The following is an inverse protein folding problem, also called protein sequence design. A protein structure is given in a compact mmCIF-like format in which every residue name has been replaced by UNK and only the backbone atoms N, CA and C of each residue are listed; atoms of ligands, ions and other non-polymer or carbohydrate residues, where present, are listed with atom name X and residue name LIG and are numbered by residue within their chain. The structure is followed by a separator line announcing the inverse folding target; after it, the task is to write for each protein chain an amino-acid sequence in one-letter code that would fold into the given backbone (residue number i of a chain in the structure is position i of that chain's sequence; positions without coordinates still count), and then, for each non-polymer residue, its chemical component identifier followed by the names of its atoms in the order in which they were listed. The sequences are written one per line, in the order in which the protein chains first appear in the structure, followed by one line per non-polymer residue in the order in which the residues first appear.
data_IF_117718457087
#
_entry.id   IF_117718457087
#
_cell.length_a   1.000
_cell.length_b   1.000
_cell.length_c   1.000
_cell.angle_alpha   90.00
_cell.angle_beta   90.00
_cell.angle_gamma   90.00
#
_symmetry.space_group_name_H-M   'P 1'
#
loop_
_entity.id
_entity.type
_entity.pdbx_description
1 polymer ?
#
# COMPACT_ATOMS: atom_id res chain seq x y z
N UNK A 1 92.68 -47.91 -19.29
CA UNK A 1 91.29 -48.59 -19.37
C UNK A 1 90.60 -46.99 -18.64
N UNK A 2 90.81 -47.01 -17.20
CA UNK A 2 90.56 -45.69 -16.61
C UNK A 2 90.41 -44.95 -16.96
N UNK A 3 91.65 -44.14 -18.02
CA UNK A 3 91.14 -42.26 -18.26
C UNK A 3 89.99 -42.12 -19.38
N UNK A 4 89.63 -43.27 -20.32
CA UNK A 4 88.97 -43.70 -21.06
C UNK A 4 87.00 -43.77 -20.65
N UNK A 5 87.00 -44.12 -19.70
CA UNK A 5 85.50 -44.36 -18.87
C UNK A 5 85.30 -43.08 -18.12
N UNK A 6 86.65 -42.70 -17.71
CA UNK A 6 86.24 -41.17 -16.98
C UNK A 6 85.82 -39.89 -17.84
N UNK A 7 86.56 -39.73 -19.16
CA UNK A 7 86.50 -38.82 -20.31
C UNK A 7 84.67 -39.38 -20.76
N UNK A 8 83.94 -40.76 -20.95
CA UNK A 8 83.02 -40.97 -20.94
C UNK A 8 82.06 -41.00 -20.16
N UNK A 9 82.38 -40.67 -18.75
CA UNK A 9 81.48 -40.00 -18.03
C UNK A 9 81.35 -38.75 -18.06
N UNK A 10 82.37 -37.41 -17.83
CA UNK A 10 81.98 -36.49 -17.99
C UNK A 10 81.65 -35.82 -19.15
N UNK A 11 81.66 -36.50 -20.38
CA UNK A 11 80.95 -36.25 -21.86
C UNK A 11 79.28 -36.66 -21.48
N UNK A 12 79.04 -37.54 -20.99
CA UNK A 12 77.28 -38.00 -20.71
C UNK A 12 77.13 -36.63 -19.91
N UNK A 13 77.27 -36.40 -18.81
CA UNK A 13 77.33 -35.33 -17.82
C UNK A 13 76.88 -34.10 -18.50
N UNK A 14 78.26 -33.85 -19.08
CA UNK A 14 77.71 -32.59 -20.27
C UNK A 14 77.00 -32.19 -21.07
N UNK A 15 76.59 -33.99 -21.28
CA UNK A 15 75.33 -33.91 -22.69
C UNK A 15 74.37 -33.43 -21.77
N UNK A 16 74.03 -34.55 -20.70
CA UNK A 16 72.78 -34.41 -19.90
C UNK A 16 72.74 -33.01 -19.46
N UNK A 17 73.69 -32.35 -18.77
CA UNK A 17 73.35 -30.71 -18.70
C UNK A 17 73.26 -30.18 -20.02
N UNK A 18 73.47 -30.16 -21.07
CA UNK A 18 73.12 -29.35 -22.07
C UNK A 18 71.43 -29.93 -22.56
N UNK A 19 70.80 -30.75 -22.21
CA UNK A 19 69.80 -31.43 -22.69
C UNK A 19 68.34 -30.74 -21.33
N UNK A 20 69.11 -30.41 -20.21
CA UNK A 20 68.55 -30.11 -18.72
C UNK A 20 67.96 -28.50 -19.43
N UNK A 21 69.65 -27.69 -19.57
CA UNK A 21 69.39 -26.10 -19.81
C UNK A 21 68.70 -26.26 -21.11
N UNK A 22 68.56 -26.80 -21.94
CA UNK A 22 67.85 -26.69 -23.66
C UNK A 22 66.09 -27.16 -23.12
N UNK A 23 65.87 -27.79 -22.81
CA UNK A 23 64.41 -28.37 -21.89
C UNK A 23 63.93 -27.13 -20.93
N UNK A 24 64.72 -26.56 -20.03
CA UNK A 24 64.58 -25.43 -19.15
C UNK A 24 64.28 -23.91 -19.65
N UNK A 25 65.29 -23.94 -21.21
CA UNK A 25 65.04 -22.84 -22.09
C UNK A 25 63.56 -22.70 -23.07
N UNK A 26 63.37 -24.18 -23.38
CA UNK A 26 62.00 -24.42 -24.24
C UNK A 26 60.89 -24.27 -22.80
N UNK A 27 60.71 -24.62 -21.61
CA UNK A 27 59.87 -24.52 -20.71
C UNK A 27 59.57 -22.76 -20.44
N UNK A 28 60.63 -22.38 -20.34
CA UNK A 28 60.53 -20.81 -20.27
C UNK A 28 59.96 -20.05 -21.39
N UNK A 29 60.32 -20.53 -22.65
CA UNK A 29 60.15 -19.96 -23.74
C UNK A 29 58.40 -20.59 -24.22
N UNK A 30 57.53 -21.82 -23.66
CA UNK A 30 57.01 -21.82 -23.32
C UNK A 30 55.56 -20.74 -22.35
N UNK A 31 56.42 -20.71 -21.25
CA UNK A 31 55.58 -20.11 -20.44
C UNK A 31 55.38 -18.30 -20.70
N UNK A 32 56.16 -17.98 -21.56
CA UNK A 32 56.39 -16.94 -22.34
C UNK A 32 54.84 -16.79 -23.35
N UNK A 33 55.02 -17.18 -24.03
CA UNK A 33 54.10 -17.81 -24.79
C UNK A 33 52.55 -17.74 -24.13
N UNK A 34 52.07 -18.51 -23.57
CA UNK A 34 51.14 -18.52 -22.55
C UNK A 34 50.90 -17.30 -21.89
N UNK A 35 51.86 -16.30 -21.40
CA UNK A 35 51.77 -15.13 -20.63
C UNK A 35 51.16 -14.46 -21.43
N UNK A 36 51.96 -14.47 -22.79
CA UNK A 36 51.49 -13.43 -23.72
C UNK A 36 50.14 -13.56 -24.23
N UNK A 37 49.54 -14.92 -24.10
CA UNK A 37 48.08 -15.45 -24.72
C UNK A 37 46.97 -14.95 -23.71
N UNK A 38 47.54 -15.06 -22.28
CA UNK A 38 47.04 -14.31 -21.27
C UNK A 38 46.41 -13.25 -21.54
N UNK A 39 47.62 -12.07 -21.20
CA UNK A 39 47.38 -11.04 -21.61
C UNK A 39 46.42 -10.61 -22.00
N UNK A 40 46.96 -11.28 -24.16
CA UNK A 40 45.95 -10.98 -24.73
C UNK A 40 44.13 -11.25 -24.37
N UNK A 41 44.41 -12.46 -24.22
CA UNK A 41 42.69 -12.79 -23.41
C UNK A 41 42.40 -12.01 -22.11
N UNK A 42 43.26 -11.16 -21.42
CA UNK A 42 42.81 -10.25 -20.56
C UNK A 42 42.25 -9.24 -20.98
N UNK A 43 43.52 -8.74 -22.09
CA UNK A 43 42.61 -7.28 -22.72
C UNK A 43 41.53 -7.23 -23.35
N UNK A 44 41.62 -8.29 -24.39
CA UNK A 44 40.35 -8.49 -25.12
C UNK A 44 39.10 -8.51 -23.85
N UNK A 45 38.87 -9.27 -22.97
CA UNK A 45 38.00 -9.30 -22.21
C UNK A 45 37.84 -8.11 -21.55
N UNK A 46 38.74 -7.18 -21.18
CA UNK A 46 38.22 -6.09 -20.40
C UNK A 46 37.94 -5.31 -21.54
N UNK A 47 38.04 -5.23 -22.43
CA UNK A 47 37.43 -3.99 -23.79
C UNK A 47 35.64 -4.59 -23.67
N UNK A 48 35.55 -6.00 -23.96
CA UNK A 48 33.84 -6.54 -24.19
C UNK A 48 33.63 -6.17 -22.94
N UNK A 49 33.99 -6.66 -21.44
CA UNK A 49 33.40 -6.37 -20.17
C UNK A 49 33.12 -5.08 -20.06
N UNK A 50 34.19 -3.54 -20.27
CA UNK A 50 33.98 -2.14 -20.79
C UNK A 50 32.71 -2.09 -21.61
N UNK A 51 32.44 -2.61 -22.51
CA UNK A 51 31.61 -2.62 -23.62
C UNK A 51 30.24 -2.90 -23.17
N UNK A 52 30.64 -4.13 -22.45
CA UNK A 52 28.92 -4.46 -21.51
C UNK A 52 28.40 -3.70 -20.69
N UNK A 53 29.49 -3.17 -19.81
CA UNK A 53 28.94 -2.41 -18.41
C UNK A 53 28.50 -1.03 -19.26
N UNK A 54 29.32 -0.46 -19.78
CA UNK A 54 28.91 0.80 -20.68
C UNK A 54 27.31 0.66 -20.94
N UNK A 55 26.71 -0.52 -21.83
CA UNK A 55 25.59 -0.75 -22.66
C UNK A 55 24.58 -0.91 -21.23
N UNK A 56 25.09 -1.54 -20.14
CA UNK A 56 24.29 -1.64 -19.08
C UNK A 56 23.90 -0.81 -18.59
N UNK A 57 24.80 0.47 -17.89
CA UNK A 57 24.66 1.32 -17.48
C UNK A 57 23.90 2.38 -17.83
N UNK A 58 24.19 2.28 -19.63
CA UNK A 58 22.72 3.55 -20.27
C UNK A 58 21.55 2.82 -20.29
N UNK A 59 21.43 1.47 -20.26
CA UNK A 59 19.89 0.55 -20.24
C UNK A 59 19.41 0.69 -18.83
N UNK A 60 20.21 0.78 -17.93
CA UNK A 60 20.21 1.19 -16.15
C UNK A 60 19.28 2.95 -16.71
N UNK A 61 20.25 3.51 -17.03
CA UNK A 61 19.90 5.34 -16.91
C UNK A 61 18.19 5.49 -18.04
N UNK A 62 17.86 4.95 -18.89
CA UNK A 62 16.90 4.53 -19.69
C UNK A 62 15.58 4.13 -19.14
N UNK A 63 15.76 3.09 -17.84
CA UNK A 63 15.20 2.22 -17.30
C UNK A 63 14.46 3.43 -15.78
N UNK A 64 15.73 4.02 -15.53
CA UNK A 64 15.00 5.15 -14.35
C UNK A 64 14.49 6.26 -14.78
N UNK A 65 14.92 6.81 -16.08
CA UNK A 65 14.39 8.04 -16.74
C UNK A 65 12.45 7.51 -17.42
N UNK A 66 12.14 6.14 -17.30
CA UNK A 66 11.29 5.67 -17.55
C UNK A 66 10.16 5.76 -16.49
N UNK A 67 10.96 5.54 -15.26
CA UNK A 67 10.11 4.94 -13.68
C UNK A 67 9.77 6.45 -13.63
N UNK A 68 10.88 7.07 -13.54
CA UNK A 68 9.89 8.65 -12.82
C UNK A 68 9.24 9.09 -13.68
N UNK A 69 9.17 8.86 -15.38
CA UNK A 69 8.29 9.43 -16.33
C UNK A 69 6.80 8.66 -16.01
N UNK A 70 6.94 7.78 -15.54
CA UNK A 70 5.67 6.78 -15.09
C UNK A 70 4.95 7.35 -14.04
N UNK A 71 6.02 7.69 -12.56
CA UNK A 71 5.69 7.53 -11.15
C UNK A 71 5.11 9.51 -11.74
N UNK A 72 5.47 10.14 -12.28
CA UNK A 72 4.91 11.45 -12.97
C UNK A 72 3.51 11.37 -13.17
N UNK A 73 3.20 10.70 -14.38
CA UNK A 73 1.90 10.43 -14.93
C UNK A 73 0.97 9.90 -13.55
N UNK A 74 1.49 8.84 -12.56
CA UNK A 74 0.59 8.48 -11.55
C UNK A 74 0.10 9.30 -10.55
N UNK A 75 1.80 10.56 -10.47
CA UNK A 75 0.94 12.02 -9.73
C UNK A 75 -0.26 12.80 -10.42
N UNK A 76 0.55 12.92 -11.61
CA UNK A 76 -0.84 13.33 -12.47
C UNK A 76 -2.65 12.85 -12.14
N UNK A 77 -1.88 11.72 -12.10
CA UNK A 77 -3.42 11.14 -12.39
C UNK A 77 -3.96 11.26 -11.21
N UNK A 78 -3.34 10.97 -9.78
CA UNK A 78 -3.90 11.29 -8.55
C UNK A 78 -4.60 12.48 -8.77
N UNK A 79 -3.40 13.26 -8.51
CA UNK A 79 -3.95 14.86 -8.96
C UNK A 79 -4.90 14.91 -9.16
N UNK A 80 -5.37 14.54 -10.40
CA UNK A 80 -6.44 14.69 -11.00
C UNK A 80 -7.70 14.11 -10.36
N UNK A 81 -7.14 13.03 -10.10
CA UNK A 81 -8.25 12.44 -9.33
C UNK A 81 -8.94 12.68 -8.06
N UNK A 82 -7.63 13.92 -7.53
CA UNK A 82 -8.33 14.52 -6.13
C UNK A 82 -8.76 15.89 -6.73
N UNK A 83 -8.45 16.58 -7.86
CA UNK A 83 -8.69 18.10 -7.90
C UNK A 83 -9.63 18.28 -9.06
N UNK A 84 -10.13 17.41 -9.40
CA UNK A 84 -11.31 17.27 -11.12
C UNK A 84 -12.53 17.75 -9.75
N UNK A 85 -12.98 19.30 -9.76
CA UNK A 85 -13.81 20.08 -9.57
C UNK A 85 -15.44 19.85 -9.63
N UNK A 86 -15.74 18.20 -10.08
CA UNK A 86 -16.90 18.03 -9.59
C UNK A 86 -17.05 17.95 -8.40
N UNK A 87 -17.83 17.77 -7.77
CA UNK A 87 -18.52 17.85 -5.89
C UNK A 87 -17.86 15.79 -5.50
N UNK A 88 -16.87 15.61 -6.11
CA UNK A 88 -16.67 14.24 -5.74
C UNK A 88 -15.40 14.02 -5.21
N UNK A 89 -14.69 14.70 -4.50
CA UNK A 89 -13.27 14.79 -4.10
C UNK A 89 -13.20 14.07 -2.46
N UNK A 90 -12.12 13.90 -2.56
CA UNK A 90 -11.35 12.99 -1.15
C UNK A 90 -12.46 13.97 -0.31
N UNK A 91 -11.43 15.46 -0.44
CA UNK A 91 -12.43 16.54 0.21
C UNK A 91 -13.83 16.66 0.84
N UNK A 92 -13.96 16.22 -0.33
CA UNK A 92 -15.45 16.13 0.36
C UNK A 92 -16.24 14.47 0.85
N UNK A 93 -15.87 13.73 1.02
CA UNK A 93 -15.99 12.59 1.84
C UNK A 93 -15.67 12.96 3.29
N UNK A 94 -14.83 13.97 3.19
CA UNK A 94 -15.06 14.45 4.90
C UNK A 94 -15.46 15.49 5.19
N UNK A 95 -16.10 16.35 4.49
CA UNK A 95 -17.12 17.35 4.76
C UNK A 95 -17.95 16.21 5.05
N UNK A 96 -18.62 15.44 3.76
CA UNK A 96 -19.89 15.18 3.96
C UNK A 96 -20.08 14.03 5.53
N UNK A 97 -18.90 13.29 6.09
CA UNK A 97 -18.63 12.48 7.00
C UNK A 97 -18.75 13.19 8.44
N UNK A 98 -18.23 14.72 8.56
CA UNK A 98 -18.13 15.66 8.99
C UNK A 98 -19.75 16.59 9.37
N UNK A 99 -20.44 16.91 8.22
CA UNK A 99 -21.60 16.84 8.57
C UNK A 99 -23.23 16.05 8.79
N UNK A 100 -22.10 14.20 8.81
CA UNK A 100 -22.83 13.27 9.04
C UNK A 100 -22.91 13.38 10.69
N UNK A 101 -21.19 13.43 11.64
CA UNK A 101 -21.22 13.87 12.73
C UNK A 101 -22.27 15.30 13.57
N UNK A 102 -22.08 16.42 12.71
CA UNK A 102 -22.90 17.23 13.10
C UNK A 102 -24.32 17.23 13.38
N UNK A 103 -25.34 16.46 12.39
CA UNK A 103 -26.62 15.77 12.08
C UNK A 103 -26.66 14.83 13.21
N UNK A 104 -25.97 14.09 13.61
CA UNK A 104 -26.22 13.07 14.50
C UNK A 104 -25.73 13.70 15.86
N UNK A 105 -25.09 14.49 16.11
CA UNK A 105 -24.41 15.29 17.77
C UNK A 105 -26.16 16.03 18.04
N UNK A 106 -26.40 16.93 17.02
CA UNK A 106 -27.38 17.54 17.17
C UNK A 106 -28.61 16.89 17.50
N UNK A 107 -28.78 15.96 16.54
CA UNK A 107 -30.12 15.02 17.45
C UNK A 107 -29.88 14.20 18.48
N UNK A 108 -28.77 13.59 18.55
CA UNK A 108 -28.76 13.54 20.28
C UNK A 108 -29.07 14.34 21.17
N UNK A 109 -28.29 15.18 21.03
CA UNK A 109 -28.81 16.60 22.12
C UNK A 109 -30.31 16.67 22.10
N UNK A 110 -31.11 16.45 20.93
CA UNK A 110 -32.63 16.90 21.16
C UNK A 110 -32.86 15.87 21.62
N UNK A 111 -32.79 14.66 21.43
CA UNK A 111 -33.02 13.26 22.14
C UNK A 111 -33.17 13.19 23.69
N UNK A 112 -31.85 13.52 24.23
CA UNK A 112 -31.50 13.89 25.20
C UNK A 112 -32.38 15.00 26.19
N UNK A 113 -32.70 15.91 25.88
CA UNK A 113 -33.38 17.12 25.54
C UNK A 113 -34.48 16.99 26.39
N UNK A 114 -35.35 16.26 25.49
CA UNK A 114 -36.20 15.53 25.26
C UNK A 114 -36.48 14.64 26.72
N UNK A 115 -36.15 13.54 26.72
CA UNK A 115 -35.97 12.49 27.54
C UNK A 115 -35.76 13.20 28.91
N UNK A 116 -34.98 14.32 29.25
CA UNK A 116 -34.99 14.89 30.58
C UNK A 116 -36.05 15.85 30.79
N UNK A 117 -36.81 16.37 29.86
CA UNK A 117 -37.65 17.24 30.09
C UNK A 117 -38.97 16.15 30.42
N UNK A 118 -39.03 14.95 29.60
CA UNK A 118 -39.94 13.90 29.97
C UNK A 118 -39.29 13.28 31.95
N UNK A 119 -38.58 13.30 32.39
CA UNK A 119 -38.01 12.67 33.30
C UNK A 119 -38.45 14.07 34.88
N UNK A 120 -38.07 15.38 33.99
CA UNK A 120 -38.60 16.28 35.24
C UNK A 120 -39.87 16.58 35.29
N UNK A 121 -40.53 16.15 34.29
CA UNK A 121 -42.35 16.59 34.07
C UNK A 121 -42.67 15.23 35.09
N UNK A 122 -42.02 14.24 34.76
CA UNK A 122 -42.75 12.94 35.75
C UNK A 122 -42.47 13.00 37.12
N UNK A 123 -41.40 13.56 37.74
CA UNK A 123 -40.79 13.70 39.13
C UNK A 123 -41.61 15.28 39.72
N UNK A 124 -41.78 16.37 38.71
CA UNK A 124 -42.32 17.16 39.51
C UNK A 124 -43.75 17.23 40.06
N UNK A 125 -44.76 15.80 38.81
CA UNK A 125 -45.50 15.75 39.53
C UNK A 125 -45.92 15.02 40.52
N UNK A 126 -46.98 15.77 41.68
CA UNK A 126 -47.06 15.25 42.76
C UNK A 126 -48.84 14.79 43.40
N UNK A 127 -49.67 15.51 42.17
CA UNK A 127 -51.12 14.62 41.97
C UNK A 127 -51.63 14.28 40.98
N UNK A 128 -51.06 12.52 41.08
CA UNK A 128 -51.43 12.06 40.11
C UNK A 128 -52.86 11.81 40.17
N UNK A 129 -54.04 11.97 41.13
CA UNK A 129 -55.33 12.24 41.41
C UNK A 129 -56.24 12.97 41.01
N UNK A 130 -55.20 14.15 40.32
CA UNK A 130 -55.88 15.07 39.60
C UNK A 130 -56.17 14.80 38.17
N UNK A 131 -57.56 15.11 37.48
CA UNK A 131 -57.36 14.54 36.41
C UNK A 131 -57.12 15.50 35.25
N UNK A 132 -57.24 16.79 35.63
CA UNK A 132 -56.79 17.91 35.10
C UNK A 132 -55.30 17.78 35.07
N UNK A 133 -54.33 17.75 35.73
CA UNK A 133 -52.78 17.77 36.23
C UNK A 133 -52.25 16.49 35.30
N UNK A 134 -53.21 15.59 35.26
CA UNK A 134 -52.87 14.48 34.41
C UNK A 134 -52.84 14.53 32.78
N UNK A 135 -53.68 15.30 32.70
CA UNK A 135 -53.95 15.86 31.15
C UNK A 135 -53.00 16.58 30.35
N UNK A 136 -52.49 17.43 31.27
CA UNK A 136 -51.69 18.40 30.42
C UNK A 136 -50.15 17.60 31.03
N UNK A 137 -49.89 16.79 31.83
CA UNK A 137 -48.76 16.33 31.78
C UNK A 137 -48.59 15.39 30.46
N UNK A 138 -49.60 14.17 30.17
CA UNK A 138 -49.86 12.97 29.15
C UNK A 138 -49.94 14.44 27.87
N UNK A 139 -50.45 15.25 27.67
CA UNK A 139 -49.66 16.48 26.40
C UNK A 139 -48.50 16.87 26.09
N UNK A 140 -48.01 16.91 27.15
CA UNK A 140 -46.36 17.43 27.32
C UNK A 140 -45.44 16.81 27.32
N UNK A 141 -45.93 14.90 27.92
CA UNK A 141 -44.83 14.16 27.12
C UNK A 141 -45.08 13.51 25.90
N UNK A 142 -46.54 13.31 25.69
CA UNK A 142 -46.77 12.89 24.20
C UNK A 142 -45.60 14.02 22.87
N UNK A 143 -45.96 15.43 23.36
CA UNK A 143 -44.84 16.43 22.98
C UNK A 143 -43.41 15.90 22.60
N UNK A 144 -43.34 15.92 23.55
CA UNK A 144 -41.74 15.60 23.89
C UNK A 144 -40.99 14.27 23.19
N UNK A 145 -42.07 13.45 23.05
CA UNK A 145 -42.28 11.99 22.57
C UNK A 145 -41.97 12.12 21.18
N UNK A 146 -43.11 13.02 20.51
CA UNK A 146 -42.76 13.42 19.49
C UNK A 146 -41.69 14.03 18.64
N UNK A 147 -40.89 15.19 19.53
CA UNK A 147 -39.88 15.71 19.18
C UNK A 147 -38.58 14.65 19.42
N UNK A 148 -38.94 13.79 20.15
CA UNK A 148 -37.90 12.38 20.06
C UNK A 148 -37.62 11.69 18.44
N UNK A 149 -39.25 11.44 18.41
CA UNK A 149 -39.52 10.59 17.50
C UNK A 149 -38.85 11.61 15.87
N UNK A 150 -39.02 12.89 16.00
CA UNK A 150 -38.53 13.82 14.97
C UNK A 150 -36.97 14.01 14.85
N UNK A 151 -36.57 13.92 15.51
CA UNK A 151 -35.28 14.17 15.91
C UNK A 151 -34.57 13.25 15.14
N UNK A 152 -34.92 11.49 15.66
CA UNK A 152 -34.22 10.21 14.89
C UNK A 152 -34.46 10.04 13.51
N UNK A 153 -35.04 11.36 13.13
CA UNK A 153 -35.25 11.30 11.18
C UNK A 153 -33.75 11.53 10.77
N UNK A 154 -32.87 11.93 11.90
CA UNK A 154 -31.42 12.29 11.57
C UNK A 154 -30.97 11.11 10.98
N UNK A 155 -31.30 10.23 10.91
CA UNK A 155 -30.70 8.72 10.67
C UNK A 155 -30.91 8.68 9.18
N UNK A 156 -32.19 8.50 8.64
CA UNK A 156 -32.11 8.86 7.36
C UNK A 156 -31.44 9.55 6.55
N UNK A 157 -30.73 10.79 7.26
CA UNK A 157 -30.03 11.90 6.14
C UNK A 157 -28.84 11.23 6.36
N UNK A 158 -28.26 10.69 7.80
CA UNK A 158 -26.80 10.24 7.45
C UNK A 158 -26.23 8.27 7.05
N UNK A 159 -27.78 8.02 6.82
CA UNK A 159 -27.47 7.28 5.80
C UNK A 159 -27.62 7.05 4.50
N UNK A 160 -28.51 7.99 4.18
CA UNK A 160 -28.22 9.04 2.36
C UNK A 160 -26.54 8.94 2.59
N UNK A 161 -25.98 10.35 3.24
CA UNK A 161 -25.03 11.10 3.38
C UNK A 161 -23.84 10.15 3.44
N UNK A 162 -23.77 8.50 4.20
CA UNK A 162 -22.56 7.93 4.50
C UNK A 162 -22.71 6.81 2.73
N UNK A 163 -23.80 6.61 2.29
CA UNK A 163 -23.61 6.04 1.07
C UNK A 163 -23.51 6.34 -0.05
N UNK A 164 -24.09 7.98 -0.22
CA UNK A 164 -23.18 8.90 -1.64
C UNK A 164 -21.88 8.75 -1.03
N UNK A 165 -21.40 9.31 0.15
CA UNK A 165 -19.38 8.77 0.13
C UNK A 165 -19.20 8.26 -0.14
N UNK A 166 -19.77 7.17 0.45
CA UNK A 166 -19.15 5.43 -0.12
C UNK A 166 -19.10 5.33 -1.67
N UNK A 167 -20.26 5.29 -2.42
CA UNK A 167 -20.19 5.40 -3.98
C UNK A 167 -18.92 6.85 -4.38
N UNK A 168 -18.84 7.43 -4.10
CA UNK A 168 -17.67 8.63 -4.16
C UNK A 168 -16.25 8.09 -4.04
N UNK A 169 -16.40 7.37 -3.34
CA UNK A 169 -14.83 6.46 -2.93
C UNK A 169 -14.69 5.33 -3.38
N UNK A 170 -15.93 4.81 -4.05
CA UNK A 170 -15.95 3.41 -4.89
C UNK A 170 -15.54 4.02 -6.33
N UNK A 171 -16.04 5.25 -6.88
CA UNK A 171 -15.65 5.91 -8.44
C UNK A 171 -14.10 6.51 -8.10
N UNK A 172 -13.70 6.83 -7.67
CA UNK A 172 -12.19 6.98 -6.99
C UNK A 172 -11.54 5.75 -7.12
N UNK A 173 -11.66 4.73 -6.38
CA UNK A 173 -11.44 3.74 -6.17
C UNK A 173 -10.75 2.71 -7.99
N UNK A 174 -12.46 3.10 -8.80
CA UNK A 174 -12.52 2.07 -9.86
C UNK A 174 -11.15 3.62 -10.89
N UNK A 175 -11.52 4.53 -11.20
CA UNK A 175 -10.40 5.43 -11.78
C UNK A 175 -9.21 5.34 -11.26
N UNK A 176 -8.95 5.27 -10.06
CA UNK A 176 -7.18 4.93 -9.58
C UNK A 176 -7.06 3.39 -10.31
N UNK A 177 -7.95 2.09 -10.50
CA UNK A 177 -7.67 1.46 -10.68
C UNK A 177 -7.31 1.37 -12.44
N UNK A 178 -8.50 1.45 -13.07
CA UNK A 178 -8.30 1.83 -14.46
C UNK A 178 -7.12 2.62 -14.90
N UNK A 179 -6.27 3.76 -14.29
CA UNK A 179 -5.27 4.50 -14.42
C UNK A 179 -3.53 3.43 -14.27
N UNK A 180 -4.30 2.62 -13.14
CA UNK A 180 -2.75 2.05 -12.82
C UNK A 180 -2.62 0.50 -14.22
N UNK A 181 -3.68 0.15 -14.20
CA UNK A 181 -4.12 -0.55 -15.18
C UNK A 181 -3.41 -0.36 -16.35
N UNK A 182 -3.87 1.23 -17.03
CA UNK A 182 -3.04 1.65 -18.35
C UNK A 182 -1.44 1.55 -17.85
N UNK A 183 -0.98 2.13 -17.06
CA UNK A 183 0.19 2.36 -16.88
C UNK A 183 0.89 1.10 -16.31
N UNK A 184 0.31 -0.39 -16.62
CA UNK A 184 0.96 -1.26 -16.61
C UNK A 184 0.87 -2.32 -15.06
N UNK A 185 0.38 -1.59 -13.92
CA UNK A 185 0.79 -1.86 -12.45
C UNK A 185 -0.88 -3.04 -12.38
N UNK A 186 -0.44 -4.08 -12.69
CA UNK A 186 -1.97 -5.00 -12.19
C UNK A 186 -1.76 -4.80 -10.43
N UNK A 187 -2.90 -4.02 -10.05
CA UNK A 187 -2.99 -4.07 -8.43
C UNK A 187 -3.96 -5.71 -8.50
N UNK A 188 -3.50 -6.46 -8.22
CA UNK A 188 -4.23 -7.36 -7.94
C UNK A 188 -5.10 -6.77 -6.29
N UNK A 189 -6.34 -6.26 -6.59
CA UNK A 189 -6.79 -5.75 -5.47
C UNK A 189 -7.22 -7.16 -4.84
N UNK A 190 -6.78 -7.81 -3.60
CA UNK A 190 -7.33 -8.99 -3.08
C UNK A 190 -8.99 -8.57 -1.85
N UNK A 191 -9.86 -8.23 -2.91
CA UNK A 191 -10.99 -7.96 -2.34
C UNK A 191 -11.22 -8.60 -1.36
N UNK A 192 -11.12 -9.98 -0.79
CA UNK A 192 -11.37 -10.69 -0.01
C UNK A 192 -10.31 -10.38 1.82
N UNK A 193 -9.30 -9.88 1.65
CA UNK A 193 -8.55 -9.48 2.83
C UNK A 193 -9.14 -8.12 3.41
N UNK A 194 -10.03 -6.96 2.93
CA UNK A 194 -10.25 -5.91 3.02
C UNK A 194 -11.56 -6.29 3.37
N UNK A 195 -12.71 -7.08 3.03
CA UNK A 195 -14.29 -7.34 3.57
C UNK A 195 -14.03 -8.60 5.22
N UNK A 196 -13.14 -9.08 5.44
CA UNK A 196 -12.28 -9.60 6.76
C UNK A 196 -12.02 -8.64 7.91
N UNK A 197 -10.98 -7.57 7.59
CA UNK A 197 -10.88 -6.72 8.41
C UNK A 197 -12.43 -5.96 8.65
N UNK A 198 -13.01 -5.35 7.64
CA UNK A 198 -14.08 -4.72 8.01
C UNK A 198 -15.66 -4.64 8.37
N UNK A 199 -15.64 -6.59 8.50
CA UNK A 199 -16.56 -7.44 9.32
C UNK A 199 -15.80 -7.21 10.97
N UNK A 200 -14.85 -6.99 11.24
CA UNK A 200 -14.27 -7.72 12.31
C UNK A 200 -15.14 -6.59 13.60
N UNK A 201 -15.80 -5.58 12.82
CA UNK A 201 -16.63 -4.28 14.27
C UNK A 201 -17.70 -4.82 14.14
N UNK A 202 -18.33 -5.53 14.83
CA UNK A 202 -19.12 -6.40 15.89
C UNK A 202 -20.15 -5.26 15.42
N UNK A 203 -21.12 -5.09 14.55
CA UNK A 203 -22.55 -4.55 13.96
C UNK A 203 -23.25 -5.90 14.91
N UNK A 204 -23.80 -5.68 16.27
CA UNK A 204 -24.88 -5.78 16.37
C UNK A 204 -26.21 -6.40 15.49
N UNK A 205 -26.09 -7.67 15.33
CA UNK A 205 -27.37 -7.53 14.45
C UNK A 205 -28.46 -7.47 15.38
N UNK A 206 -29.63 -7.41 14.39
CA UNK A 206 -30.62 -7.20 15.01
C UNK A 206 -31.24 -8.22 15.82
N UNK A 207 -30.63 -9.24 15.18
CA UNK A 207 -31.74 -10.59 16.17
C UNK A 207 -30.67 -10.41 17.20
N UNK A 208 -30.20 -10.19 17.19
CA UNK A 208 -28.96 -10.27 18.87
C UNK A 208 -29.33 -9.15 19.77
N UNK A 209 -29.97 -8.17 19.40
CA UNK A 209 -30.83 -6.92 20.13
C UNK A 209 -32.31 -7.75 20.48
N UNK A 210 -32.98 -7.98 19.53
CA UNK A 210 -34.28 -9.22 19.86
C UNK A 210 -33.93 -9.96 20.96
N UNK A 211 -33.10 -10.92 20.71
CA UNK A 211 -32.55 -12.20 21.81
C UNK A 211 -31.84 -11.25 23.62
N UNK A 212 -32.17 -9.97 23.87
CA UNK A 212 -31.32 -9.70 25.03
C UNK A 212 -32.71 -9.04 25.72
N UNK A 213 -34.01 -8.53 25.32
CA UNK A 213 -35.17 -8.47 25.40
C UNK A 213 -36.17 -9.70 25.55
N UNK A 214 -36.00 -11.21 25.13
CA UNK A 214 -37.04 -12.47 25.54
C UNK A 214 -36.42 -12.80 27.02
#
# INVERSE_FOLDING_TARGET
MQNQDSNKKIAEKLMETGTIQNDLDTTILTMQNQLETLQKFISRRFDELSMEVNATSQQMDMTEGSIISRFGEIMEALSAISFHGNALTPANAGVDLEAVIETTENAANKILDAADRIAERVEKEKDWDDEKSRAVLRESITKDVQDILMACTFQDLAGQRIRKTLENLHTIEDRLGATLEKLGVNIAVNQKEATEKAVGGELTSQNEIDNLFD
#
